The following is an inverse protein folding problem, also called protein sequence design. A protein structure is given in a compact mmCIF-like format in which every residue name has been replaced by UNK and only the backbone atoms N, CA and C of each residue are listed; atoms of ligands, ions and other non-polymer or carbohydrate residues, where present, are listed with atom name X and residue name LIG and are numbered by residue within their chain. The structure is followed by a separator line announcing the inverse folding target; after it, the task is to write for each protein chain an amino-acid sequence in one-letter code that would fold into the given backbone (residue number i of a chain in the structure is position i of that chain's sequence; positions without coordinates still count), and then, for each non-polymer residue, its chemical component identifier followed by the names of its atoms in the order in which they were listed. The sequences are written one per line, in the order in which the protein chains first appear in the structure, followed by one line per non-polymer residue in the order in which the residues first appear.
data_IF_361530834287
#
_entry.id   IF_361530834287
#
_cell.length_a   1.000
_cell.length_b   1.000
_cell.length_c   1.000
_cell.angle_alpha   90.00
_cell.angle_beta   90.00
_cell.angle_gamma   90.00
#
_symmetry.space_group_name_H-M   'P 1'
#
loop_
_entity.id
_entity.type
_entity.pdbx_description
1 polymer ?
#
# COMPACT_ATOMS: atom_id res chain seq x y z
N UNK A 1 7.58 1.01 12.61
CA UNK A 1 6.51 1.84 14.14
C UNK A 1 6.89 2.90 14.68
N UNK A 2 8.43 3.54 13.75
CA UNK A 2 8.85 4.90 14.59
C UNK A 2 7.23 6.03 13.61
N UNK A 3 6.35 6.14 12.58
CA UNK A 3 5.94 6.92 12.36
C UNK A 3 4.64 6.57 12.92
N UNK A 4 4.33 5.48 13.43
CA UNK A 4 2.85 5.28 14.06
C UNK A 4 2.95 5.62 15.61
N UNK A 5 4.34 6.38 16.34
CA UNK A 5 4.32 7.06 17.78
C UNK A 5 3.96 8.52 17.60
N UNK A 6 3.69 8.70 16.20
CA UNK A 6 3.17 10.24 15.86
C UNK A 6 1.71 10.42 16.21
N UNK A 7 1.05 11.76 16.91
CA UNK A 7 0.11 11.35 17.71
C UNK A 7 -0.95 12.02 16.28
N UNK A 8 -0.62 12.54 15.40
CA UNK A 8 -0.84 13.28 14.16
C UNK A 8 -1.19 11.65 12.95
N UNK A 9 -0.61 10.99 13.18
CA UNK A 9 -0.71 9.64 12.62
C UNK A 9 -1.55 8.97 12.63
N UNK A 10 -2.83 8.92 12.11
CA UNK A 10 -4.01 8.13 12.48
C UNK A 10 -3.88 6.82 11.84
N UNK A 11 -3.26 6.54 10.90
CA UNK A 11 -3.24 4.77 10.18
C UNK A 11 -1.80 4.85 9.65
N UNK A 12 -1.19 4.33 9.55
CA UNK A 12 0.39 4.25 9.00
C UNK A 12 0.58 2.90 8.45
N UNK A 13 0.40 2.25 7.14
CA UNK A 13 0.51 1.26 6.90
C UNK A 13 2.00 1.44 5.14
N UNK A 14 2.21 0.09 5.30
CA UNK A 14 3.49 0.16 3.87
C UNK A 14 2.67 -0.10 2.60
N UNK A 15 3.23 0.01 1.64
CA UNK A 15 2.51 0.18 0.17
C UNK A 15 3.42 -0.61 -0.94
N UNK A 16 3.34 -0.57 -2.02
CA UNK A 16 4.39 -0.78 -2.95
C UNK A 16 4.29 -2.33 -2.81
N UNK A 17 6.14 -2.36 -3.75
CA UNK A 17 6.51 -3.71 -3.73
C UNK A 17 6.10 -4.50 -2.14
N UNK A 18 7.11 -4.06 -1.21
CA UNK A 18 7.06 -4.28 0.06
C UNK A 18 5.73 -5.07 0.47
N UNK A 19 4.55 -4.71 0.21
CA UNK A 19 3.33 -5.36 0.68
C UNK A 19 2.55 -5.70 0.03
N UNK A 20 3.18 -6.00 -1.49
CA UNK A 20 2.63 -7.10 -2.30
C UNK A 20 3.48 -8.34 -2.30
N UNK A 21 4.25 -8.46 -1.10
CA UNK A 21 5.63 -9.64 -0.77
C UNK A 21 6.37 -9.81 -1.98
N UNK A 22 6.69 -8.79 -2.41
CA UNK A 22 8.00 -8.95 -4.06
C UNK A 22 9.31 -9.27 -3.31
N UNK A 23 10.08 -10.54 -3.72
CA UNK A 23 11.31 -11.06 -3.06
C UNK A 23 11.99 -9.71 -2.99
N UNK A 24 12.14 -8.93 -3.93
CA UNK A 24 13.02 -7.58 -4.23
C UNK A 24 12.36 -6.60 -4.13
N UNK A 25 12.97 -5.28 -2.98
CA UNK A 25 11.94 -4.10 -2.92
C UNK A 25 13.06 -3.26 -2.58
N UNK A 26 12.78 -2.17 -3.70
CA UNK A 26 13.73 -1.33 -3.92
C UNK A 26 13.85 0.24 -3.14
N UNK A 27 12.25 0.05 -2.83
CA UNK A 27 12.00 1.73 -2.14
C UNK A 27 10.60 0.85 -1.35
N UNK A 28 11.04 1.69 -0.44
CA UNK A 28 9.51 1.05 0.86
C UNK A 28 8.68 2.73 0.58
N UNK A 29 7.08 2.30 0.21
CA UNK A 29 6.17 3.33 0.20
C UNK A 29 5.59 3.39 1.10
N UNK A 30 5.21 3.91 1.70
CA UNK A 30 4.35 4.38 3.24
C UNK A 30 2.81 5.51 2.96
N UNK A 31 2.04 5.23 3.17
CA UNK A 31 0.65 5.86 3.08
C UNK A 31 0.15 6.00 5.01
N UNK A 32 0.31 7.28 5.12
CA UNK A 32 -0.36 7.61 6.44
C UNK A 32 -1.75 8.59 6.16
N UNK A 33 -2.67 7.80 6.90
CA UNK A 33 -4.04 9.33 7.61
C UNK A 33 -3.32 9.79 8.25
N UNK A 34 -3.60 11.41 8.01
CA UNK A 34 -3.37 12.38 8.85
C UNK A 34 -3.88 13.85 8.16
N UNK A 35 -4.46 14.72 9.01
CA UNK A 35 -5.55 15.61 8.72
C UNK A 35 -3.73 16.80 8.93
N UNK A 36 -2.91 16.53 9.51
CA UNK A 36 -1.51 17.33 9.47
C UNK A 36 0.06 16.84 9.03
N UNK A 37 -0.45 16.85 7.43
CA UNK A 37 0.91 16.28 7.01
C UNK A 37 2.39 16.85 7.19
N UNK A 38 2.32 17.89 7.69
CA UNK A 38 3.35 19.06 8.12
C UNK A 38 4.08 17.96 9.44
N UNK A 39 3.48 17.69 10.20
CA UNK A 39 4.13 16.98 11.44
C UNK A 39 4.20 15.52 11.17
N UNK A 40 3.33 14.96 10.73
CA UNK A 40 3.92 13.38 9.88
C UNK A 40 5.45 13.28 8.99
N UNK A 41 5.56 14.44 8.07
CA UNK A 41 6.78 15.04 7.66
C UNK A 41 7.86 15.35 8.56
N UNK A 42 7.59 15.75 9.29
CA UNK A 42 8.53 16.35 10.39
C UNK A 42 9.25 15.02 11.21
N UNK A 43 8.12 14.55 11.60
CA UNK A 43 8.28 13.16 12.51
C UNK A 43 9.80 12.46 11.78
N UNK A 44 9.10 12.07 9.91
CA UNK A 44 9.94 11.39 9.66
C UNK A 44 11.26 12.03 9.37
N UNK A 45 11.14 13.38 9.01
CA UNK A 45 12.90 14.24 8.46
C UNK A 45 13.53 14.02 9.72
N UNK A 46 12.92 13.99 11.55
CA UNK A 46 13.80 14.03 12.27
C UNK A 46 14.05 12.70 12.75
N UNK A 47 13.72 11.34 11.62
CA UNK A 47 14.26 10.27 12.28
C UNK A 47 16.05 10.12 12.24
N UNK A 48 16.22 9.36 13.00
CA UNK A 48 17.96 9.14 13.19
C UNK A 48 18.64 8.33 11.66
N UNK A 49 18.18 7.61 11.47
CA UNK A 49 18.49 6.75 10.37
C UNK A 49 18.44 7.60 8.94
N UNK A 50 17.61 8.97 8.53
CA UNK A 50 17.60 9.60 7.88
C UNK A 50 18.95 10.10 7.26
N UNK A 51 19.58 9.65 6.68
CA UNK A 51 20.63 10.10 5.96
C UNK A 51 20.46 11.52 5.26
N UNK A 52 19.59 11.48 4.44
CA UNK A 52 19.31 12.52 3.21
C UNK A 52 17.70 12.73 2.85
N UNK A 53 17.22 13.71 3.05
CA UNK A 53 15.60 14.51 2.28
C UNK A 53 15.69 14.66 1.04
N UNK A 54 15.18 13.54 -0.11
CA UNK A 54 15.18 13.93 -1.35
C UNK A 54 14.12 15.12 -1.71
N UNK A 55 13.15 15.23 -1.13
CA UNK A 55 12.19 15.70 -1.73
C UNK A 55 10.95 15.56 -0.49
N UNK A 56 10.88 17.06 -0.31
CA UNK A 56 9.96 17.48 0.94
C UNK A 56 8.32 18.62 0.04
N UNK A 57 7.55 18.22 -0.53
CA UNK A 57 5.71 18.59 -0.80
C UNK A 57 5.01 19.27 0.10
N UNK A 58 3.68 19.54 0.17
CA UNK A 58 2.48 19.62 1.16
C UNK A 58 2.56 18.09 1.78
N UNK A 59 1.94 16.67 1.02
CA UNK A 59 1.52 16.17 1.14
C UNK A 59 2.68 14.76 0.98
N UNK A 60 3.94 15.24 0.38
CA UNK A 60 4.99 13.97 -0.12
C UNK A 60 5.98 14.30 0.36
N UNK A 61 6.80 13.21 0.97
CA UNK A 61 8.48 13.10 1.12
C UNK A 61 8.67 11.75 0.91
N UNK A 62 10.10 12.29 0.58
CA UNK A 62 11.09 11.42 -0.40
C UNK A 62 12.65 11.33 0.37
N UNK A 63 12.94 10.11 1.61
CA UNK A 63 14.09 10.27 2.19
C UNK A 63 15.27 9.34 2.05
N UNK A 64 16.26 9.06 2.15
CA UNK A 64 17.03 8.29 2.31
C UNK A 64 17.59 7.85 3.50
N UNK A 65 17.68 6.50 3.79
CA UNK A 65 18.23 6.45 5.09
C UNK A 65 19.69 6.07 4.91
N UNK A 66 20.64 5.52 5.79
CA UNK A 66 21.62 5.56 6.60
C UNK A 66 22.57 4.19 5.29
N UNK A 67 21.23 2.95 5.42
CA UNK A 67 21.56 2.25 5.03
C UNK A 67 21.50 2.01 3.15
N UNK A 68 21.13 3.27 2.78
CA UNK A 68 21.09 3.54 1.35
C UNK A 68 19.06 3.25 0.81
N UNK A 69 18.51 2.70 1.72
CA UNK A 69 16.99 2.20 1.04
C UNK A 69 16.21 3.80 1.27
N UNK A 70 15.44 4.03 -0.01
CA UNK A 70 14.94 5.04 -0.28
C UNK A 70 13.53 4.73 0.42
N UNK A 71 12.80 5.87 1.31
CA UNK A 71 11.07 6.02 1.43
C UNK A 71 10.59 7.40 1.36
N UNK A 72 9.69 6.46 0.26
CA UNK A 72 8.29 7.26 -0.43
C UNK A 72 7.24 7.43 0.89
N UNK A 73 7.00 8.82 1.04
CA UNK A 73 5.82 9.25 2.54
C UNK A 73 4.72 9.74 1.82
N UNK A 74 3.65 9.17 1.60
CA UNK A 74 2.30 9.73 1.18
C UNK A 74 1.39 10.37 2.19
N UNK A 75 0.87 11.71 2.63
CA UNK A 75 0.20 11.85 3.98
C UNK A 75 -1.13 12.02 3.07
N UNK A 76 -2.54 11.49 3.66
CA UNK A 76 -3.77 12.00 2.73
C UNK A 76 -4.74 12.08 3.96
N UNK A 77 -6.06 12.18 3.52
CA UNK A 77 -7.05 12.55 4.41
C UNK A 77 -7.71 10.95 4.78
N UNK A 78 -8.24 10.90 5.70
CA UNK A 78 -9.15 9.76 5.56
C UNK A 78 -9.70 9.18 4.67
N UNK A 79 -10.66 10.36 3.86
CA UNK A 79 -11.48 9.45 2.81
C UNK A 79 -11.02 9.28 1.92
N UNK A 80 -9.58 9.65 1.78
CA UNK A 80 -8.80 9.14 0.44
C UNK A 80 -7.67 8.29 0.72
N UNK A 81 -7.82 7.49 2.28
CA UNK A 81 -6.56 6.53 2.53
C UNK A 81 -6.98 5.46 1.68
N UNK A 82 -7.75 4.88 1.45
CA UNK A 82 -8.07 3.40 0.92
C UNK A 82 -7.54 3.96 -0.68
N UNK A 83 -7.63 4.65 -1.22
CA UNK A 83 -8.23 5.04 -2.80
C UNK A 83 -6.45 5.28 -2.49
N UNK A 84 -5.49 6.35 -1.70
CA UNK A 84 -4.25 6.06 -2.05
C UNK A 84 -3.20 4.68 -1.51
N UNK A 85 -4.03 4.06 -0.51
CA UNK A 85 -3.37 2.74 -0.23
C UNK A 85 -3.49 1.41 -1.65
N UNK A 86 -4.35 1.45 -2.16
CA UNK A 86 -4.84 0.92 -3.31
C UNK A 86 -4.04 1.58 -4.52
N UNK A 87 -3.72 2.26 -4.98
CA UNK A 87 -3.15 3.34 -5.57
C UNK A 87 -1.26 3.48 -5.64
N UNK A 88 -0.61 3.41 -4.56
CA UNK A 88 0.71 3.19 -4.02
C UNK A 88 0.95 1.91 -3.88
N UNK A 89 -0.05 1.02 -3.27
CA UNK A 89 0.09 -0.64 -3.61
C UNK A 89 0.70 -0.88 -4.52
N UNK A 90 -0.10 -0.58 -5.58
CA UNK A 90 0.17 -1.19 -7.15
C UNK A 90 -0.66 -2.67 -7.73
N UNK A 91 0.06 -3.20 -8.46
CA UNK A 91 1.08 -2.79 -9.33
C UNK A 91 1.07 -1.73 -10.09
N UNK A 92 1.58 -1.56 -11.04
CA UNK A 92 1.33 -0.71 -12.23
C UNK A 92 0.52 -1.08 -13.50
N UNK A 93 0.51 -2.67 -13.41
CA UNK A 93 -0.16 -3.22 -14.24
C UNK A 93 -1.44 -3.04 -13.92
N UNK A 94 -1.47 -3.79 -12.55
CA UNK A 94 -2.44 -4.03 -11.79
C UNK A 94 -3.60 -2.47 -11.94
N UNK A 95 -3.39 -1.47 -11.38
CA UNK A 95 -3.52 -0.16 -11.65
C UNK A 95 -4.06 0.16 -13.00
N UNK A 96 -3.54 -0.41 -14.37
CA UNK A 96 -4.20 -0.23 -15.80
C UNK A 96 -5.09 -0.71 -15.82
N UNK A 97 -5.42 -2.16 -15.23
CA UNK A 97 -6.47 -2.43 -15.49
C UNK A 97 -7.94 -1.92 -14.65
N UNK A 98 -7.30 -1.60 -13.16
CA UNK A 98 -8.59 -1.36 -12.79
C UNK A 98 -9.15 -0.37 -12.97
N UNK A 99 -8.10 0.84 -13.57
CA UNK A 99 -8.21 2.36 -14.26
C UNK A 99 -9.49 2.39 -15.67
N UNK A 100 -8.92 1.40 -15.87
CA UNK A 100 -9.62 0.74 -17.07
C UNK A 100 -11.01 0.26 -17.06
N UNK A 101 -11.06 -0.79 -16.19
CA UNK A 101 -12.61 -1.00 -15.77
C UNK A 101 -13.71 0.19 -14.80
N UNK A 102 -13.00 0.80 -14.30
CA UNK A 102 -13.71 2.09 -13.86
C UNK A 102 -14.21 2.80 -15.45
N UNK A 103 -13.16 2.97 -16.23
CA UNK A 103 -13.93 3.95 -17.42
C UNK A 103 -14.85 3.38 -17.71
N UNK A 104 -14.84 1.96 -18.22
CA UNK A 104 -15.49 1.18 -18.75
C UNK A 104 -17.21 1.60 -17.82
N UNK A 105 -16.89 2.24 -16.54
CA UNK A 105 -18.15 2.34 -15.57
C UNK A 105 -18.60 3.95 -15.54
N UNK A 106 -17.96 4.79 -16.42
CA UNK A 106 -18.47 6.33 -16.34
C UNK A 106 -17.17 6.70 -15.32
N UNK A 107 -16.41 5.70 -14.63
CA UNK A 107 -15.48 6.35 -13.55
C UNK A 107 -14.15 6.83 -13.78
N UNK A 108 -13.17 7.26 -12.85
CA UNK A 108 -11.72 7.73 -12.56
C UNK A 108 -11.30 7.15 -10.90
N UNK A 109 -10.57 6.70 -10.93
CA UNK A 109 -9.58 6.36 -10.39
C UNK A 109 -8.39 6.89 -10.43
N UNK A 110 -7.71 7.96 -8.97
CA UNK A 110 -6.19 8.45 -8.89
C UNK A 110 -6.08 7.93 -7.17
N UNK A 111 -5.42 8.39 -6.80
CA UNK A 111 -4.98 8.27 -5.21
C UNK A 111 -5.72 9.32 -4.09
N UNK A 112 -6.45 9.64 -4.44
CA UNK A 112 -7.92 10.97 -4.16
C UNK A 112 -9.07 9.86 -4.27
N UNK A 113 -9.69 8.96 -4.87
CA UNK A 113 -10.55 8.56 -4.45
C UNK A 113 -10.86 7.76 -6.36
N UNK A 114 -12.25 7.49 -6.26
CA UNK A 114 -12.90 7.17 -7.50
C UNK A 114 -14.08 8.44 -7.44
N UNK A 115 -14.34 8.24 -8.68
CA UNK A 115 -14.90 10.07 -9.37
C UNK A 115 -16.00 9.45 -10.53
N UNK A 116 -17.27 10.02 -10.28
CA UNK A 116 -17.49 10.08 -12.01
C UNK A 116 -17.23 10.84 -12.85
N UNK A 117 -17.74 10.19 -13.78
CA UNK A 117 -16.46 11.11 -15.15
C UNK A 117 -18.69 12.00 -15.39
N UNK A 118 -18.58 13.51 -15.35
CA UNK A 118 -19.48 14.07 -15.94
C UNK A 118 -20.03 13.86 -17.76
N UNK A 119 -20.95 15.16 -18.09
CA UNK A 119 -21.11 14.30 -19.57
C UNK A 119 -20.24 15.43 -20.31
N UNK A 120 -19.31 16.32 -19.80
CA UNK A 120 -18.03 17.38 -20.41
C UNK A 120 -16.73 16.20 -20.37
N UNK A 121 -16.78 14.87 -20.03
CA UNK A 121 -15.90 14.21 -19.79
C UNK A 121 -14.44 14.47 -18.09
N UNK A 122 -15.26 15.40 -17.60
CA UNK A 122 -14.34 15.76 -16.63
C UNK A 122 -14.66 15.01 -15.48
N UNK A 123 -13.70 14.99 -14.55
CA UNK A 123 -14.09 13.93 -13.19
C UNK A 123 -15.19 14.92 -12.49
N UNK A 124 -16.11 14.57 -11.74
CA UNK A 124 -17.00 15.43 -10.69
C UNK A 124 -15.49 15.86 -9.24
N UNK A 125 -15.98 16.43 -8.69
CA UNK A 125 -15.64 17.00 -7.24
C UNK A 125 -15.51 16.12 -6.46
N UNK A 126 -16.78 15.26 -6.44
CA UNK A 126 -16.83 14.59 -5.10
C UNK A 126 -16.41 13.17 -4.94
N UNK A 127 -15.98 12.41 -4.80
CA UNK A 127 -15.71 11.09 -4.50
C UNK A 127 -16.76 10.12 -4.33
N UNK A 128 -17.08 9.36 -5.17
CA UNK A 128 -18.11 8.21 -4.78
C UNK A 128 -17.76 7.08 -3.56
N UNK A 129 -16.30 6.86 -3.51
CA UNK A 129 -15.70 5.89 -2.54
C UNK A 129 -13.85 6.48 -2.72
N UNK A 130 -13.15 5.56 -1.76
CA UNK A 130 -11.92 6.34 -1.61
C UNK A 130 -11.25 5.60 -0.09
N UNK A 131 -12.21 6.11 0.93
CA UNK A 131 -11.69 5.57 2.54
C UNK A 131 -11.05 4.33 2.88
N UNK A 132 -11.67 3.06 2.23
CA UNK A 132 -10.93 1.98 2.05
C UNK A 132 -10.62 1.39 0.72
N UNK A 133 -9.95 0.16 0.45
CA UNK A 133 -9.58 -0.37 -0.29
C UNK A 133 -10.66 -0.74 -1.07
N UNK A 134 -11.58 -1.72 -0.20
CA UNK A 134 -12.71 -2.55 -0.55
C UNK A 134 -13.82 -1.50 -1.24
N UNK A 135 -13.93 -0.21 -0.75
CA UNK A 135 -14.80 0.48 -1.38
C UNK A 135 -14.77 0.97 -2.78
N UNK A 136 -13.29 0.74 -2.78
CA UNK A 136 -12.47 1.73 -4.47
C UNK A 136 -12.96 0.20 -5.59
N UNK A 137 -12.64 -1.00 -4.63
CA UNK A 137 -12.99 -2.45 -5.66
C UNK A 137 -14.49 -2.41 -5.93
N UNK A 138 -15.26 -2.10 -4.75
CA UNK A 138 -17.03 -2.13 -4.84
C UNK A 138 -17.45 -1.03 -5.99
N UNK A 139 -16.51 -0.19 -6.01
CA UNK A 139 -17.05 1.00 -6.97
C UNK A 139 -17.04 0.36 -8.52
N UNK A 140 -16.20 -0.44 -8.56
CA UNK A 140 -15.80 -0.76 -10.00
C UNK A 140 -16.64 -2.40 -10.05
N UNK A 141 -17.27 -2.29 -9.06
CA UNK A 141 -17.69 -4.00 -9.10
C UNK A 141 -16.72 -5.15 -8.99
N UNK A 142 -16.23 -5.31 -8.38
CA UNK A 142 -15.44 -6.22 -7.81
C UNK A 142 -15.07 -6.27 -6.18
N UNK A 143 -15.34 -8.03 -5.65
CA UNK A 143 -14.38 -7.84 -4.61
C UNK A 143 -12.77 -7.68 -4.27
N UNK A 144 -12.60 -6.98 -2.85
CA UNK A 144 -11.16 -6.64 -2.77
C UNK A 144 -10.11 -7.56 -3.02
N UNK A 145 -9.32 -7.63 -3.50
CA UNK A 145 -7.98 -8.01 -4.11
C UNK A 145 -6.92 -8.50 -3.78
N UNK A 146 -6.85 -9.21 -2.55
CA UNK A 146 -5.32 -9.54 -1.68
C UNK A 146 -4.44 -8.90 -2.29
N UNK A 147 -3.34 -7.47 -1.73
CA UNK A 147 -1.82 -7.25 -2.24
C UNK A 147 -1.25 -7.76 -3.42
N UNK A 148 -0.70 -9.34 -2.50
CA UNK A 148 0.10 -10.28 -3.59
C UNK A 148 -0.32 -11.05 -4.51
N UNK A 149 -1.66 -10.37 -4.93
CA UNK A 149 -2.21 -11.13 -6.01
C UNK A 149 -1.73 -10.10 -7.28
N UNK A 150 -2.05 -8.97 -6.95
CA UNK A 150 -2.08 -7.18 -7.86
C UNK A 150 -1.23 -7.30 -8.81
N UNK A 151 -0.60 -8.23 -9.72
CA UNK A 151 0.70 -8.49 -10.43
C UNK A 151 0.35 -8.50 -12.04
N UNK A 152 -1.12 -8.60 -12.33
CA UNK A 152 -2.15 -8.88 -13.65
C UNK A 152 -0.94 -10.45 -14.29
N UNK A 153 -1.92 -10.93 -13.01
CA UNK A 153 -1.81 -12.27 -13.52
C UNK A 153 -3.14 -13.38 -13.57
N UNK A 154 -4.35 -12.55 -14.18
CA UNK A 154 -5.68 -13.21 -14.04
C UNK A 154 -6.25 -12.91 -13.14
N UNK A 155 -5.85 -11.74 -11.82
CA UNK A 155 -6.89 -11.40 -10.71
C UNK A 155 -7.97 -10.84 -10.71
N UNK A 156 -8.11 -10.12 -12.12
CA UNK A 156 -9.45 -9.45 -12.23
C UNK A 156 -10.70 -10.82 -12.90
N UNK A 157 -10.06 -11.74 -13.80
CA UNK A 157 -11.39 -12.75 -13.75
C UNK A 157 -11.15 -13.53 -12.84
N UNK A 158 -10.30 -13.98 -11.98
CA UNK A 158 -10.41 -14.91 -10.82
C UNK A 158 -11.58 -14.05 -9.62
N UNK A 159 -10.98 -12.89 -9.67
CA UNK A 159 -12.28 -12.27 -8.49
C UNK A 159 -13.58 -12.12 -8.74
N UNK A 160 -14.22 -11.65 -10.39
CA UNK A 160 -15.17 -11.23 -10.68
C UNK A 160 -16.05 -12.97 -11.25
N UNK A 161 -14.91 -13.80 -11.13
CA UNK A 161 -15.93 -15.55 -10.87
C UNK A 161 -15.91 -15.80 -9.34
N UNK A 162 -15.41 -15.17 -8.60
CA UNK A 162 -15.67 -15.57 -7.06
C UNK A 162 -14.20 -16.90 -6.56
N UNK A 163 -13.48 -16.93 -7.64
CA UNK A 163 -12.23 -17.81 -7.70
C UNK A 163 -10.47 -17.67 -7.35
N UNK A 164 -10.53 -16.49 -6.53
CA UNK A 164 -9.38 -15.72 -5.93
C UNK A 164 -8.86 -17.04 -5.10
N UNK A 165 -7.47 -17.17 -5.00
CA UNK A 165 -7.05 -18.36 -4.73
C UNK A 165 -6.85 -17.84 -2.62
N UNK A 166 -7.17 -18.60 -2.08
CA UNK A 166 -6.95 -18.35 -0.25
C UNK A 166 -5.40 -18.36 -0.26
N UNK A 167 -5.05 -17.34 0.78
CA UNK A 167 -3.77 -17.01 0.91
C UNK A 167 -3.03 -17.97 1.81
N UNK A 168 -2.27 -17.96 2.24
CA UNK A 168 -1.65 -18.98 3.05
C UNK A 168 -1.42 -17.62 4.34
N UNK A 169 -1.85 -17.57 5.61
CA UNK A 169 -1.49 -16.79 6.68
C UNK A 169 -0.31 -17.29 7.92
N UNK A 170 -0.03 -16.90 8.73
CA UNK A 170 0.55 -16.79 9.29
C UNK A 170 0.24 -18.37 10.42
N UNK A 171 -0.85 -18.07 10.83
CA UNK A 171 -1.75 -19.40 11.87
C UNK A 171 -2.19 -20.44 10.99
N UNK A 172 -1.55 -20.22 9.59
CA UNK A 172 -1.91 -21.43 8.99
C UNK A 172 -0.67 -22.71 8.88
N UNK A 173 0.49 -21.70 9.61
CA UNK A 173 1.82 -22.47 9.64
C UNK A 173 1.87 -23.19 10.66
N UNK A 174 2.35 -24.52 10.51
CA UNK A 174 2.03 -25.39 11.98
C UNK A 174 3.43 -25.83 12.49
N UNK A 175 4.60 -25.79 11.88
CA UNK A 175 6.01 -26.12 11.87
C UNK A 175 7.08 -25.63 11.15
N UNK A 176 8.38 -25.52 11.50
CA UNK A 176 9.22 -25.27 11.05
C UNK A 176 9.81 -26.54 10.77
N UNK A 177 10.55 -27.05 9.93
CA UNK A 177 11.42 -28.53 10.10
C UNK A 177 13.19 -28.19 9.48
N UNK A 178 13.28 -27.36 9.30
CA UNK A 178 14.59 -26.32 8.53
C UNK A 178 14.95 -25.83 9.71
N UNK A 179 15.50 -26.22 10.52
CA UNK A 179 16.20 -25.35 11.91
C UNK A 179 17.84 -26.25 12.28
N UNK A 180 18.17 -25.38 12.01
CA UNK A 180 20.12 -25.28 12.75
C UNK A 180 19.87 -24.94 13.68
N UNK A 181 20.70 -25.68 14.42
CA UNK A 181 21.13 -25.12 15.71
C UNK A 181 22.81 -25.65 16.41
N UNK A 182 22.71 -25.59 17.66
CA UNK A 182 24.60 -26.07 17.95
C UNK A 182 24.36 -28.20 18.47
N UNK A 183 22.74 -28.06 18.14
CA UNK A 183 23.22 -29.70 17.54
C UNK A 183 23.37 -30.34 16.52
N UNK A 184 23.35 -29.11 15.27
CA UNK A 184 24.32 -29.47 13.78
C UNK A 184 25.17 -28.52 13.81
N UNK A 185 24.84 -27.93 12.65
CA UNK A 185 25.76 -27.14 11.92
C UNK A 185 25.74 -25.64 12.59
N UNK A 186 24.40 -25.21 12.84
CA UNK A 186 23.88 -23.99 13.52
C UNK A 186 24.73 -23.33 14.85
N UNK A 187 24.72 -22.22 14.82
CA UNK A 187 25.39 -20.93 16.07
C UNK A 187 24.16 -21.08 17.17
N UNK A 188 23.01 -20.99 16.87
CA UNK A 188 22.56 -20.85 18.29
C UNK A 188 21.74 -22.12 18.99
N UNK A 189 21.10 -21.93 20.15
CA UNK A 189 20.59 -22.90 20.85
C UNK A 189 19.03 -23.48 20.94
N UNK A 190 18.39 -24.12 20.82
CA UNK A 190 16.82 -24.07 20.49
C UNK A 190 16.11 -22.98 21.28
N UNK A 191 17.10 -22.28 22.18
CA UNK A 191 16.10 -21.57 23.32
C UNK A 191 16.55 -20.17 22.57
N UNK A 192 17.13 -19.81 22.10
CA UNK A 192 17.46 -18.27 21.23
C UNK A 192 16.85 -18.43 20.02
#
# INVERSE_FOLDING_TARGET
NYLREEPAAKRVEAAGSWRRGRQTVGDLDVVVESGSPGAVMDRLGAWDDVATVLLRGETKMSVRTSAGVQVDLRVVPRDSFGAALQYFTGSKDHNVLLRGRARDRGLTINEYGVFRVGKDGQAESKSVAGGSEESVYEAVGLPWIPPELREDRGEFGASAAGDLPTLIELDDIRGDLHMHTTYSDGKLSVKE
#
